data_IF_011005897259
#
_entry.id   IF_011005897259
#
_cell.length_a   1.000
_cell.length_b   1.000
_cell.length_c   1.000
_cell.angle_alpha   90.00
_cell.angle_beta   90.00
_cell.angle_gamma   90.00
#
_symmetry.space_group_name_H-M   'P 1'
#
loop_
_entity.id
_entity.type
_entity.pdbx_description
1 polymer ?
#
# COMPACT_ATOMS: atom_id res chain seq x y z
N UNK A 1 4.24 -61.50 1.43
CA UNK A 1 5.05 -61.36 1.71
C UNK A 1 5.78 -60.27 1.56
N UNK A 2 5.65 -59.08 2.51
CA UNK A 2 5.56 -57.45 2.02
C UNK A 2 6.00 -56.49 3.27
N UNK A 3 6.72 -56.71 4.06
CA UNK A 3 7.08 -56.09 5.60
C UNK A 3 6.45 -55.35 5.91
N UNK A 4 5.61 -54.60 6.58
CA UNK A 4 5.77 -53.15 7.37
C UNK A 4 6.28 -53.24 8.34
N UNK A 5 7.27 -51.33 8.26
CA UNK A 5 8.35 -51.23 9.70
C UNK A 5 7.40 -50.20 9.71
N UNK A 6 6.91 -50.35 10.75
CA UNK A 6 6.32 -48.85 11.88
C UNK A 6 7.85 -48.45 12.47
N UNK A 7 8.30 -47.10 12.20
CA UNK A 7 9.53 -46.63 13.19
C UNK A 7 8.72 -45.49 14.23
N UNK A 8 8.79 -45.75 15.11
CA UNK A 8 8.27 -44.73 16.38
C UNK A 8 9.81 -43.80 16.52
N UNK A 9 9.45 -42.98 16.47
CA UNK A 9 10.69 -42.03 17.26
C UNK A 9 10.02 -40.98 18.24
N UNK A 10 10.86 -40.44 18.95
CA UNK A 10 10.00 -40.02 20.42
C UNK A 10 9.65 -38.98 21.07
N UNK A 11 8.74 -38.22 21.55
CA UNK A 11 8.40 -37.27 22.02
C UNK A 11 10.00 -36.40 22.75
N UNK A 12 10.24 -35.29 21.79
CA UNK A 12 11.15 -34.27 22.37
C UNK A 12 10.20 -33.17 22.41
N UNK A 13 10.03 -33.10 23.98
CA UNK A 13 9.68 -31.79 24.87
C UNK A 13 10.16 -30.54 24.26
N UNK A 14 9.47 -29.57 23.79
CA UNK A 14 10.11 -28.31 23.40
C UNK A 14 10.39 -27.30 24.69
N UNK A 15 11.52 -26.78 25.09
CA UNK A 15 11.40 -26.19 26.28
C UNK A 15 10.76 -24.93 26.09
N UNK A 16 10.02 -24.43 27.28
CA UNK A 16 9.49 -23.37 27.38
C UNK A 16 10.64 -21.91 27.46
N UNK A 17 10.49 -21.53 25.82
CA UNK A 17 11.67 -20.34 25.80
C UNK A 17 10.16 -18.53 26.39
N UNK A 18 10.60 -18.21 27.48
CA UNK A 18 9.71 -16.66 27.62
C UNK A 18 9.85 -15.83 26.66
N UNK A 19 8.97 -15.64 27.03
CA UNK A 19 8.33 -14.46 26.75
C UNK A 19 9.17 -12.51 26.30
N UNK A 20 10.55 -13.16 25.65
CA UNK A 20 11.30 -11.83 25.43
C UNK A 20 9.95 -10.98 24.76
N UNK A 21 9.80 -9.58 24.79
CA UNK A 21 9.24 -8.73 23.92
C UNK A 21 9.96 -8.39 22.57
N UNK A 22 9.78 -9.00 21.82
CA UNK A 22 10.06 -8.80 20.62
C UNK A 22 9.48 -8.21 19.91
N UNK A 23 10.87 -7.00 19.95
CA UNK A 23 11.09 -6.27 18.89
C UNK A 23 10.39 -6.69 17.19
N UNK A 24 9.42 -5.99 16.44
CA UNK A 24 9.12 -6.68 15.71
C UNK A 24 9.63 -6.31 14.66
N UNK A 25 10.17 -6.83 13.45
CA UNK A 25 11.14 -6.91 12.49
C UNK A 25 10.49 -5.62 11.80
N UNK A 26 11.46 -4.33 11.35
CA UNK A 26 11.05 -3.54 11.11
C UNK A 26 11.24 -3.79 9.55
N UNK A 27 10.21 -3.75 8.76
CA UNK A 27 10.08 -3.65 7.16
C UNK A 27 11.45 -2.89 6.68
N UNK A 28 12.11 -4.19 5.73
CA UNK A 28 13.44 -3.48 5.43
C UNK A 28 12.83 -2.19 4.25
N UNK A 29 13.05 -0.62 3.94
CA UNK A 29 12.59 0.22 3.31
C UNK A 29 13.55 -0.61 1.82
N UNK A 30 12.77 -1.07 0.97
CA UNK A 30 13.44 -1.29 -0.02
C UNK A 30 14.06 -0.28 -0.75
N UNK A 31 15.59 -0.40 -1.62
CA UNK A 31 16.51 1.16 -1.80
C UNK A 31 15.88 2.10 -2.50
N UNK A 32 15.56 3.12 -1.76
CA UNK A 32 15.24 4.31 -2.71
C UNK A 32 15.85 4.60 -3.33
N UNK A 33 15.86 5.25 -4.02
CA UNK A 33 17.05 6.06 -5.33
C UNK A 33 16.65 7.23 -5.07
N UNK A 34 17.71 8.14 -4.49
CA UNK A 34 17.65 9.35 -4.46
C UNK A 34 18.34 10.01 -5.38
N UNK A 35 19.29 9.39 -6.80
CA UNK A 35 19.68 10.37 -7.35
C UNK A 35 19.32 11.07 -8.57
N UNK A 36 18.53 11.87 -8.24
CA UNK A 36 17.98 12.70 -9.07
C UNK A 36 18.26 13.13 -10.66
N UNK A 37 19.91 13.21 -10.79
CA UNK A 37 20.79 13.04 -11.51
C UNK A 37 19.84 11.91 -12.66
N UNK A 38 20.35 10.88 -11.81
CA UNK A 38 20.16 9.30 -12.62
C UNK A 38 18.54 8.99 -12.51
N UNK A 39 17.98 9.63 -12.27
CA UNK A 39 16.15 9.76 -12.18
C UNK A 39 15.80 10.04 -13.36
N UNK A 40 16.27 11.18 -13.98
CA UNK A 40 15.85 11.79 -15.15
C UNK A 40 15.82 11.28 -16.57
N UNK A 41 16.59 10.10 -16.49
CA UNK A 41 16.82 9.07 -17.43
C UNK A 41 15.51 8.05 -17.12
N UNK A 42 15.20 7.88 -16.26
CA UNK A 42 13.97 6.97 -16.40
C UNK A 42 12.33 6.78 -16.55
N UNK A 43 12.36 6.55 -17.26
CA UNK A 43 10.92 6.22 -18.06
C UNK A 43 9.67 5.45 -17.55
N UNK A 44 8.94 5.90 -16.75
CA UNK A 44 7.85 4.85 -16.25
C UNK A 44 6.33 4.66 -17.77
N UNK A 45 6.57 3.23 -17.67
CA UNK A 45 5.70 2.76 -18.64
C UNK A 45 4.34 2.57 -18.63
N UNK A 46 4.46 1.27 -17.19
CA UNK A 46 3.23 0.89 -16.99
C UNK A 46 2.40 1.17 -15.54
N UNK A 47 0.92 1.12 -14.75
CA UNK A 47 0.77 1.65 -13.79
C UNK A 47 -0.18 0.88 -13.21
N UNK A 48 -0.23 0.50 -12.09
CA UNK A 48 -1.00 0.01 -11.02
C UNK A 48 -1.72 0.35 -9.83
N UNK A 49 -2.53 0.15 -8.71
CA UNK A 49 -2.67 0.29 -7.72
C UNK A 49 -2.44 -1.10 -6.58
N UNK A 50 -1.85 -0.77 -5.93
CA UNK A 50 -1.97 -1.94 -4.37
C UNK A 50 -2.66 -0.93 -3.48
N UNK A 51 -3.25 -2.46 -2.70
CA UNK A 51 -3.72 -2.26 -1.70
C UNK A 51 -3.12 -2.96 -0.14
N UNK A 52 -3.12 -2.52 0.94
CA UNK A 52 -3.12 -3.62 2.21
C UNK A 52 -4.58 -3.49 2.89
N UNK A 53 -4.78 -4.51 3.58
CA UNK A 53 -5.49 -4.29 4.47
C UNK A 53 -5.33 -3.68 5.91
N UNK A 54 -6.36 -3.09 6.32
CA UNK A 54 -6.15 -1.87 7.70
C UNK A 54 -6.09 -2.63 8.93
N UNK A 55 -4.85 -2.66 9.67
CA UNK A 55 -4.80 -3.48 11.05
C UNK A 55 -5.94 -3.35 11.77
N UNK A 56 -6.69 -4.40 12.14
CA UNK A 56 -7.93 -4.87 13.52
C UNK A 56 -9.36 -4.56 12.32
N UNK A 57 -9.05 -4.55 11.08
CA UNK A 57 -10.41 -3.95 9.92
C UNK A 57 -10.96 -5.18 9.01
N UNK A 58 -10.05 -6.15 8.83
CA UNK A 58 -10.75 -7.33 7.92
C UNK A 58 -11.84 -8.31 8.65
N UNK A 59 -12.35 -7.49 9.54
CA UNK A 59 -13.45 -8.03 10.07
C UNK A 59 -14.74 -7.31 9.98
N UNK A 60 -14.25 -6.24 8.87
CA UNK A 60 -15.76 -5.46 8.39
C UNK A 60 -16.30 -5.45 7.21
N UNK A 61 -15.01 -6.11 6.47
CA UNK A 61 -15.29 -6.53 4.89
C UNK A 61 -16.12 -7.74 5.03
N UNK A 62 -15.59 -8.87 5.87
CA UNK A 62 -16.38 -10.13 5.90
C UNK A 62 -18.19 -9.94 6.11
N UNK A 63 -18.16 -9.27 6.15
CA UNK A 63 -20.26 -8.85 5.64
C UNK A 63 -20.78 -9.64 6.88
N UNK A 64 -20.95 -10.26 8.25
CA UNK A 64 -21.71 -10.88 8.89
C UNK A 64 -22.03 -9.72 10.03
N UNK A 65 -22.58 -8.93 10.41
CA UNK A 65 -22.68 -7.69 11.66
C UNK A 65 -23.99 -7.58 11.74
N UNK A 66 -25.27 -7.72 12.59
CA UNK A 66 -26.50 -7.68 13.16
C UNK A 66 -26.38 -5.89 12.55
N UNK A 67 -27.55 -5.48 11.84
CA UNK A 67 -28.01 -3.85 11.71
C UNK A 67 -28.02 -3.02 12.52
N UNK A 68 -28.15 -3.53 14.19
CA UNK A 68 -28.20 -2.51 15.57
C UNK A 68 -26.39 -2.45 15.61
N UNK A 69 -25.63 -3.40 16.05
CA UNK A 69 -24.39 -3.20 15.67
C UNK A 69 -23.72 -2.01 15.27
N UNK A 70 -23.96 -2.51 13.68
CA UNK A 70 -23.71 -1.35 12.29
C UNK A 70 -23.58 0.26 13.09
N UNK A 71 -25.12 0.01 13.62
CA UNK A 71 -25.66 1.49 13.87
C UNK A 71 -25.21 2.24 15.00
N UNK A 72 -25.08 1.43 16.04
CA UNK A 72 -24.28 1.98 17.45
C UNK A 72 -23.16 2.10 17.59
N UNK A 73 -21.89 1.34 16.57
CA UNK A 73 -20.89 1.38 16.38
C UNK A 73 -20.26 2.06 15.31
N UNK A 74 -21.27 2.56 14.10
CA UNK A 74 -20.72 3.44 13.00
C UNK A 74 -19.70 4.24 13.71
N UNK A 75 -20.62 5.53 14.36
CA UNK A 75 -19.84 6.81 14.68
C UNK A 75 -18.61 6.19 15.87
N UNK A 76 -18.30 5.55 16.78
CA UNK A 76 -17.02 5.05 17.49
C UNK A 76 -15.98 4.39 15.96
N UNK A 77 -16.54 3.76 14.98
CA UNK A 77 -15.74 3.65 14.06
C UNK A 77 -15.27 4.53 12.80
N UNK A 78 -15.93 5.27 12.82
CA UNK A 78 -15.29 6.35 11.75
C UNK A 78 -14.29 7.31 12.43
N UNK A 79 -14.34 6.91 13.70
CA UNK A 79 -13.11 7.54 14.28
C UNK A 79 -12.31 6.70 14.31
N UNK A 80 -11.81 5.43 14.71
CA UNK A 80 -10.85 4.73 14.57
C UNK A 80 -10.27 3.81 13.10
N UNK A 81 -11.70 4.79 12.07
CA UNK A 81 -10.94 4.20 10.77
C UNK A 81 -10.55 5.38 10.18
N UNK A 82 -10.26 6.66 10.47
CA UNK A 82 -9.29 7.90 9.99
C UNK A 82 -7.77 7.66 10.97
N UNK A 83 -7.47 6.59 11.17
CA UNK A 83 -6.21 6.61 11.58
C UNK A 83 -5.28 7.01 10.17
N UNK A 84 -3.78 7.59 10.33
CA UNK A 84 -2.97 8.12 8.55
C UNK A 84 -2.85 7.02 7.76
N UNK A 85 -3.80 6.73 6.86
CA UNK A 85 -4.78 5.81 6.51
C UNK A 85 -3.34 5.85 4.53
N UNK A 86 -2.45 5.26 4.65
CA UNK A 86 -1.49 4.82 3.50
C UNK A 86 -2.45 3.18 2.97
N UNK A 87 -3.24 2.85 2.55
CA UNK A 87 -3.50 1.43 2.44
C UNK A 87 -3.85 1.31 0.95
N UNK A 88 -3.64 2.09 0.23
CA UNK A 88 -3.97 2.35 -1.28
C UNK A 88 -2.85 3.07 -1.85
N UNK A 89 -1.82 2.74 -2.39
CA UNK A 89 -1.03 3.88 -2.87
C UNK A 89 -0.74 3.24 -4.54
N UNK A 90 -0.44 4.39 -5.02
CA UNK A 90 -0.20 4.30 -7.17
C UNK A 90 1.37 3.79 -6.72
N UNK A 91 1.44 2.66 -7.84
CA UNK A 91 2.70 2.16 -8.26
C UNK A 91 3.17 2.60 -9.75
N UNK A 92 4.06 2.79 -10.30
CA UNK A 92 4.26 2.69 -11.83
C UNK A 92 5.49 2.24 -11.57
N UNK A 93 6.09 1.85 -12.54
CA UNK A 93 7.13 0.47 -13.47
C UNK A 93 7.87 1.18 -14.45
N UNK A 94 9.34 1.37 -14.71
CA UNK A 94 9.86 1.41 -15.74
C UNK A 94 9.92 0.10 -16.79
N UNK A 95 9.80 0.09 -17.90
CA UNK A 95 9.94 -0.80 -18.80
C UNK A 95 10.57 -1.92 -18.79
N UNK A 96 11.87 -1.85 -18.00
CA UNK A 96 12.75 -3.34 -17.97
C UNK A 96 12.19 -3.86 -16.58
N UNK A 97 11.06 -3.37 -15.53
CA UNK A 97 11.08 -3.26 -14.09
C UNK A 97 11.85 -3.40 -13.36
N UNK A 98 12.76 -2.58 -13.45
CA UNK A 98 13.50 -2.28 -12.01
C UNK A 98 13.48 -0.90 -11.49
N UNK A 99 12.86 0.05 -12.19
CA UNK A 99 12.32 1.31 -11.31
C UNK A 99 11.21 1.17 -10.82
N UNK A 100 10.45 1.31 -9.66
CA UNK A 100 8.93 1.66 -9.78
C UNK A 100 8.44 3.11 -8.98
N UNK A 101 8.03 4.13 -9.35
CA UNK A 101 7.69 5.54 -8.42
C UNK A 101 6.49 4.30 -7.69
N UNK A 102 6.37 4.55 -6.14
CA UNK A 102 5.41 4.75 -5.27
C UNK A 102 4.84 6.04 -5.47
N UNK A 103 3.52 6.46 -5.27
CA UNK A 103 2.78 7.52 -4.63
C UNK A 103 1.53 6.93 -3.78
N UNK A 104 1.87 8.00 -2.50
CA UNK A 104 0.94 7.87 -1.19
C UNK A 104 0.34 9.56 -0.64
N UNK A 105 -0.93 8.85 -0.13
CA UNK A 105 -1.67 9.82 0.52
C UNK A 105 -2.21 10.08 1.50
N UNK A 106 -2.09 10.48 2.87
CA UNK A 106 -2.18 10.56 4.53
C UNK A 106 -2.88 11.48 4.98
N UNK A 107 -2.80 11.30 6.06
CA UNK A 107 -3.23 12.41 7.08
C UNK A 107 -2.02 12.26 8.21
N UNK A 108 -1.72 13.64 8.39
CA UNK A 108 -0.74 13.03 9.28
C UNK A 108 -1.33 13.79 10.85
N UNK A 109 -0.94 13.56 11.80
CA UNK A 109 -1.14 13.79 13.11
C UNK A 109 -2.00 15.04 12.99
N UNK A 110 -1.47 16.12 13.21
CA UNK A 110 -2.05 17.88 12.71
C UNK A 110 -3.15 17.72 12.03
N UNK A 111 -3.66 16.60 10.96
CA UNK A 111 -5.02 16.49 9.90
C UNK A 111 -4.34 17.36 9.06
N UNK A 112 -3.05 17.53 8.73
CA UNK A 112 -2.78 18.22 7.08
C UNK A 112 -2.16 16.65 6.47
N UNK A 113 -3.11 16.93 5.23
CA UNK A 113 -2.79 16.17 4.10
C UNK A 113 -1.18 16.13 3.23
N UNK A 114 -0.83 14.95 3.66
CA UNK A 114 1.04 14.02 3.39
C UNK A 114 0.71 13.87 1.87
N UNK A 115 1.31 14.14 1.14
CA UNK A 115 1.60 13.15 -0.05
C UNK A 115 3.25 13.11 -0.50
N UNK A 116 3.68 12.10 -0.73
CA UNK A 116 4.83 11.38 -1.26
C UNK A 116 4.81 10.97 -2.46
N UNK A 117 5.97 10.84 -2.68
CA UNK A 117 6.30 9.91 -4.52
C UNK A 117 7.47 10.15 -4.21
N UNK A 118 8.04 8.94 -4.19
CA UNK A 118 9.34 7.90 -3.83
C UNK A 118 10.04 7.05 -5.23
N UNK A 119 11.02 7.11 -5.49
CA UNK A 119 11.83 6.26 -6.54
C UNK A 119 12.10 4.82 -5.68
N UNK A 120 12.07 3.52 -5.96
CA UNK A 120 12.48 2.19 -5.38
C UNK A 120 12.95 1.14 -6.16
N UNK A 121 14.03 0.78 -6.52
CA UNK A 121 14.95 -0.57 -6.78
C UNK A 121 13.82 -1.88 -6.47
N UNK A 122 13.49 -2.13 -8.02
CA UNK A 122 12.60 -3.89 -7.74
C UNK A 122 11.09 -2.88 -6.88
N UNK A 123 10.54 -3.82 -7.53
CA UNK A 123 9.44 -4.10 -7.09
C UNK A 123 8.80 -4.36 -5.35
N UNK A 124 9.47 -5.16 -4.59
CA UNK A 124 9.59 -5.31 -3.23
C UNK A 124 9.86 -3.89 -2.62
N UNK A 125 10.04 -3.18 -2.86
CA UNK A 125 10.97 -1.97 -2.35
C UNK A 125 9.27 -1.06 -2.33
N UNK A 126 9.14 -0.87 -3.66
CA UNK A 126 7.55 0.05 -3.74
C UNK A 126 6.62 -0.47 -3.20
N UNK A 127 6.18 -1.99 -2.88
CA UNK A 127 5.52 -2.45 -2.14
C UNK A 127 5.48 -2.57 -0.56
N UNK A 128 6.83 -2.39 -0.16
CA UNK A 128 7.19 -2.35 1.30
C UNK A 128 6.88 -0.94 1.17
N UNK A 129 7.13 0.01 0.53
CA UNK A 129 6.92 1.44 0.91
C UNK A 129 5.17 1.73 1.55
N UNK A 130 4.45 1.06 1.02
CA UNK A 130 3.07 1.46 1.51
C UNK A 130 2.09 -0.15 2.06
N UNK A 131 3.36 -0.60 2.87
CA UNK A 131 3.08 -1.84 4.15
C UNK A 131 2.41 -1.13 5.32
N UNK A 132 1.42 -0.89 6.08
CA UNK A 132 1.43 -0.14 7.66
C UNK A 132 1.92 -0.94 8.65
N UNK A 133 2.31 -2.41 8.36
CA UNK A 133 2.63 -2.98 9.67
C UNK A 133 3.61 -4.68 8.96
N UNK A 134 4.40 -5.20 9.50
CA UNK A 134 5.15 -6.15 8.96
C UNK A 134 4.72 -7.39 8.66
N UNK A 135 3.39 -7.67 9.31
CA UNK A 135 2.56 -8.74 8.51
C UNK A 135 1.40 -8.34 7.62
N UNK A 136 1.25 -7.41 6.98
CA UNK A 136 0.76 -6.75 6.27
C UNK A 136 0.62 -7.68 4.76
N UNK A 137 0.24 -8.13 4.48
CA UNK A 137 0.06 -8.62 2.81
C UNK A 137 -1.03 -7.42 2.02
N UNK A 138 -0.34 -7.45 0.81
CA UNK A 138 -1.15 -6.11 -0.06
C UNK A 138 -1.65 -7.49 -1.33
N UNK A 139 -2.56 -6.67 -2.26
CA UNK A 139 -3.21 -7.19 -3.50
C UNK A 139 -3.12 -5.72 -4.47
N UNK A 140 -3.12 -6.76 -5.67
CA UNK A 140 -3.31 -5.51 -6.78
C UNK A 140 -4.93 -4.81 -6.49
N UNK A 141 -5.74 -3.51 -6.59
CA UNK A 141 -6.72 -3.26 -6.48
C UNK A 141 -6.91 -2.73 -8.23
N UNK A 142 -6.06 -2.68 -8.44
CA UNK A 142 -6.33 -2.10 -10.01
C UNK A 142 -5.04 -2.56 -10.44
N UNK A 143 -5.13 -3.90 -11.94
CA UNK A 143 -3.73 -4.52 -12.01
C UNK A 143 -2.54 -3.25 -13.21
N UNK A 144 -1.64 -4.15 -13.64
CA UNK A 144 -0.84 -3.16 -14.77
C UNK A 144 -1.52 -3.04 -15.85
N UNK A 145 -1.45 -1.91 -16.04
CA UNK A 145 -1.96 -1.12 -17.23
C UNK A 145 -0.92 -0.03 -17.61
N UNK A 146 -0.71 -0.21 -19.43
CA UNK A 146 -0.05 1.06 -19.84
C UNK A 146 -0.43 2.17 -19.26
N UNK A 147 0.65 3.26 -19.29
CA UNK A 147 0.86 4.44 -19.40
C UNK A 147 0.30 4.99 -20.73
N UNK A 148 -0.67 5.67 -20.94
CA UNK A 148 -0.88 6.56 -22.10
C UNK A 148 -0.13 7.22 -22.78
N UNK A 149 1.25 7.95 -22.65
CA UNK A 149 2.53 8.18 -22.47
C UNK A 149 3.88 7.63 -21.84
N UNK A 150 4.86 7.19 -21.77
CA UNK A 150 6.11 7.26 -20.85
C UNK A 150 6.14 8.58 -20.21
N UNK A 151 6.47 8.36 -18.58
CA UNK A 151 6.24 9.49 -17.93
C UNK A 151 7.75 9.47 -17.31
N UNK A 152 8.38 10.46 -16.88
CA UNK A 152 10.08 10.93 -15.94
C UNK A 152 9.11 10.91 -15.08
N UNK A 153 10.46 10.85 -13.66
CA UNK A 153 9.61 11.08 -12.37
C UNK A 153 9.05 12.51 -12.21
N UNK A 154 9.76 13.29 -12.70
CA UNK A 154 9.26 14.78 -12.18
C UNK A 154 7.67 14.56 -13.43
N UNK A 155 7.19 14.26 -13.78
CA UNK A 155 5.91 14.33 -14.36
C UNK A 155 4.82 13.68 -13.63
N UNK A 156 5.15 12.57 -12.90
CA UNK A 156 4.45 12.03 -12.17
C UNK A 156 4.58 12.74 -10.68
N UNK A 157 5.34 13.52 -10.27
CA UNK A 157 5.60 14.08 -8.75
C UNK A 157 4.57 15.38 -9.42
N UNK A 158 4.46 16.07 -10.36
CA UNK A 158 3.65 17.40 -10.84
C UNK A 158 2.25 16.31 -11.03
N UNK A 159 1.80 15.33 -11.23
CA UNK A 159 0.36 14.97 -11.43
C UNK A 159 0.20 14.56 -9.74
N UNK A 160 0.98 14.13 -9.07
CA UNK A 160 0.70 14.51 -7.36
C UNK A 160 0.06 15.85 -6.70
N UNK A 161 0.69 16.45 -7.15
CA UNK A 161 0.67 18.17 -6.78
C UNK A 161 -0.86 18.62 -7.66
N UNK A 162 -0.92 17.69 -8.61
CA UNK A 162 -2.57 18.45 -9.67
C UNK A 162 -3.38 17.40 -8.82
N UNK A 163 -3.15 16.41 -8.32
CA UNK A 163 -4.53 15.57 -7.78
C UNK A 163 -5.66 16.38 -6.71
N UNK A 164 -6.74 16.04 -7.20
CA UNK A 164 -7.65 16.73 -6.48
C UNK A 164 -7.60 16.56 -4.83
N UNK A 165 -7.39 15.15 -4.82
CA UNK A 165 -7.57 14.47 -3.64
C UNK A 165 -6.40 14.85 -2.54
N UNK A 166 -5.27 15.93 -2.85
CA UNK A 166 -4.16 16.55 -2.47
C UNK A 166 -4.80 17.67 -1.82
N UNK A 167 -5.52 18.11 -2.36
CA UNK A 167 -5.67 19.75 -2.62
C UNK A 167 -7.22 19.88 -1.44
N UNK A 168 -7.94 19.05 -1.50
CA UNK A 168 -9.18 19.01 -0.89
C UNK A 168 -8.90 18.13 0.70
N UNK A 169 -9.43 18.40 1.80
CA UNK A 169 -9.57 18.13 2.90
C UNK A 169 -9.54 16.36 3.69
N UNK A 170 -8.66 15.43 4.22
CA UNK A 170 -8.72 14.05 4.16
C UNK A 170 -10.13 14.20 4.70
N UNK A 171 -11.29 13.16 4.32
CA UNK A 171 -12.28 12.45 4.84
C UNK A 171 -12.27 10.94 4.26
N UNK A 172 -12.28 10.43 5.06
CA UNK A 172 -12.62 8.74 5.25
C UNK A 172 -13.59 7.99 4.12
N UNK A 173 -14.65 8.62 3.93
CA UNK A 173 -15.62 9.03 2.86
C UNK A 173 -15.63 9.18 1.36
N UNK A 174 -15.20 10.43 1.77
CA UNK A 174 -15.32 11.51 0.17
C UNK A 174 -14.05 11.73 -0.29
N UNK A 175 -12.78 11.58 0.06
CA UNK A 175 -11.38 12.50 0.10
C UNK A 175 -10.29 11.00 0.98
N UNK A 176 -9.93 10.03 0.41
CA UNK A 176 -8.51 8.87 0.86
C UNK A 176 -7.88 8.71 -0.24
N UNK A 177 -6.86 7.72 0.49
CA UNK A 177 -5.69 7.09 -0.22
C UNK A 177 -6.34 6.56 -1.22
N UNK A 178 -7.51 5.78 -1.57
CA UNK A 178 -8.15 5.38 -2.39
C UNK A 178 -8.51 6.12 -3.68
N UNK A 179 -9.03 8.05 -3.18
CA UNK A 179 -9.73 8.19 -3.95
C UNK A 179 -7.89 8.99 -4.66
N UNK A 180 -7.07 8.93 -4.01
CA UNK A 180 -5.85 9.76 -4.47
C UNK A 180 -5.11 9.16 -5.39
N UNK A 181 -4.97 7.57 -5.56
CA UNK A 181 -4.64 6.24 -6.26
C UNK A 181 -5.35 6.23 -7.42
N UNK A 182 -6.58 6.05 -7.45
CA UNK A 182 -7.45 6.20 -8.31
C UNK A 182 -7.28 7.24 -9.13
N UNK A 183 -7.35 8.57 -8.57
CA UNK A 183 -6.76 9.89 -9.31
C UNK A 183 -5.87 9.95 -10.33
N UNK A 184 -4.91 9.31 -9.81
CA UNK A 184 -3.27 9.23 -10.27
C UNK A 184 -3.33 8.24 -11.54
N UNK A 185 -4.00 6.99 -11.21
CA UNK A 185 -4.40 5.82 -12.61
C UNK A 185 -5.42 6.58 -13.56
N UNK A 186 -6.55 7.05 -13.22
CA UNK A 186 -7.40 7.09 -14.07
C UNK A 186 -7.04 8.64 -14.39
N UNK A 187 -6.44 9.77 -13.91
CA UNK A 187 -6.15 10.82 -14.61
C UNK A 187 -5.08 11.07 -15.53
N UNK A 188 -4.90 9.64 -16.00
CA UNK A 188 -4.28 9.36 -17.37
C UNK A 188 -5.17 9.85 -18.52
N UNK A 189 -6.52 10.43 -18.26
CA UNK A 189 -8.00 9.63 -18.75
C UNK A 189 -8.10 11.09 -19.66
N UNK A 190 -7.50 12.31 -19.50
CA UNK A 190 -8.48 13.30 -19.83
C UNK A 190 -8.69 13.98 -20.85
N UNK A 191 -10.49 14.09 -21.19
CA UNK A 191 -10.81 14.76 -22.20
C UNK A 191 -10.21 14.76 -23.62
N UNK A 192 -10.62 13.46 -24.32
CA UNK A 192 -10.98 14.10 -25.79
C UNK A 192 -12.13 15.69 -25.84
N UNK A 193 -11.55 16.89 -25.89
CA UNK A 193 -12.40 17.61 -26.16
C UNK A 193 -12.41 17.95 -27.99
#
# INVERSE_FOLDING_TARGET
MGQSMIHSAPASSLPGSSLSSGEIPSVQPGLKVEDDHFLRGILFVEKAIFACPLPGKAWIELGRWNPVSLLLLVPAWSYQVSGPADHWWFVARSANNMYFYAAQFCMDETGKNHVTGSVYLGLPGAVASGLQYPEAQCWLAREWAPCRQPRAKRDLDRLLMKNPSAQLPYSWMDNNCQHFAVNLYEGDHEHIV
#
